data_IF_815798597257
#
_entry.id   IF_815798597257
#
_cell.length_a   1.000
_cell.length_b   1.000
_cell.length_c   1.000
_cell.angle_alpha   90.00
_cell.angle_beta   90.00
_cell.angle_gamma   90.00
#
_symmetry.space_group_name_H-M   'P 1'
#
loop_
_entity.id
_entity.type
_entity.pdbx_description
1 polymer ?
#
# COMPACT_ATOMS: atom_id res chain seq x y z
N UNK A 1 47.45 -39.52 -23.19
CA UNK A 1 45.67 -39.98 -23.67
C UNK A 1 44.56 -39.08 -22.93
N UNK A 2 44.59 -38.83 -21.41
CA UNK A 2 43.29 -38.23 -20.72
C UNK A 2 42.66 -37.17 -21.36
N UNK A 3 43.92 -36.21 -21.87
CA UNK A 3 43.36 -34.37 -22.35
C UNK A 3 42.80 -34.38 -23.51
N UNK A 4 43.04 -35.76 -24.22
CA UNK A 4 42.34 -35.50 -25.46
C UNK A 4 41.12 -36.06 -25.82
N UNK A 5 41.05 -36.96 -24.84
CA UNK A 5 39.46 -37.63 -24.71
C UNK A 5 38.51 -36.40 -23.56
N UNK A 6 39.18 -35.58 -22.97
CA UNK A 6 38.27 -34.36 -22.39
C UNK A 6 37.78 -33.57 -23.52
N UNK A 7 38.45 -33.07 -24.98
CA UNK A 7 38.10 -32.09 -25.30
C UNK A 7 37.68 -32.59 -26.63
N UNK A 8 37.38 -34.45 -26.65
CA UNK A 8 36.15 -35.15 -27.64
C UNK A 8 34.98 -35.06 -26.75
N UNK A 9 35.11 -34.83 -25.57
CA UNK A 9 33.53 -35.10 -25.04
C UNK A 9 33.12 -33.80 -24.65
N UNK A 10 33.90 -32.68 -24.73
CA UNK A 10 33.36 -31.09 -24.39
C UNK A 10 33.04 -30.63 -25.63
N UNK A 11 33.47 -31.19 -27.12
CA UNK A 11 33.08 -30.84 -28.09
C UNK A 11 31.38 -31.65 -28.49
N UNK A 12 31.57 -33.22 -28.02
CA UNK A 12 30.20 -33.61 -28.25
C UNK A 12 28.77 -32.83 -27.74
N UNK A 13 29.45 -32.48 -26.37
CA UNK A 13 28.72 -31.40 -25.31
C UNK A 13 27.44 -30.81 -26.25
N UNK A 14 28.50 -29.95 -26.40
CA UNK A 14 28.53 -28.79 -27.53
C UNK A 14 27.94 -28.58 -28.39
N UNK A 15 28.16 -29.59 -29.53
CA UNK A 15 27.15 -30.13 -30.36
C UNK A 15 25.95 -30.74 -30.35
N UNK A 16 25.93 -31.37 -29.26
CA UNK A 16 24.71 -31.95 -28.59
C UNK A 16 23.32 -30.85 -28.21
N UNK A 17 24.20 -29.74 -27.58
CA UNK A 17 23.40 -28.74 -27.35
C UNK A 17 22.86 -27.41 -28.57
N UNK A 18 23.81 -27.58 -29.02
CA UNK A 18 23.48 -26.61 -30.43
C UNK A 18 22.37 -27.50 -31.35
N UNK A 19 22.39 -28.83 -31.39
CA UNK A 19 21.20 -29.85 -31.94
C UNK A 19 20.20 -29.67 -31.27
N UNK A 20 19.65 -29.79 -29.64
CA UNK A 20 18.98 -29.87 -29.18
C UNK A 20 18.64 -28.26 -29.04
N UNK A 21 19.24 -27.28 -28.77
CA UNK A 21 18.71 -26.10 -29.02
C UNK A 21 18.15 -25.95 -30.67
N UNK A 22 18.45 -26.22 -31.76
CA UNK A 22 18.24 -26.21 -32.75
C UNK A 22 16.88 -27.12 -33.13
N UNK A 23 16.00 -27.92 -32.39
CA UNK A 23 15.37 -29.04 -32.63
C UNK A 23 14.42 -28.54 -31.94
N UNK A 24 14.10 -27.62 -30.94
CA UNK A 24 13.40 -27.13 -29.82
C UNK A 24 13.40 -25.74 -30.25
N UNK A 25 13.89 -25.33 -30.91
CA UNK A 25 13.84 -23.98 -30.91
C UNK A 25 12.56 -22.96 -31.01
N UNK A 26 11.73 -23.86 -31.90
CA UNK A 26 10.01 -23.50 -32.02
C UNK A 26 9.47 -23.63 -30.85
N UNK A 27 9.72 -23.92 -29.60
CA UNK A 27 9.03 -24.03 -28.35
C UNK A 27 9.86 -23.18 -27.40
N UNK A 28 10.98 -23.19 -27.87
CA UNK A 28 12.09 -21.93 -26.81
C UNK A 28 11.40 -20.84 -27.10
N UNK A 29 11.14 -20.27 -28.61
CA UNK A 29 10.50 -19.06 -28.89
C UNK A 29 9.27 -18.77 -28.55
N UNK A 30 8.54 -20.51 -28.38
CA UNK A 30 7.32 -20.01 -27.71
C UNK A 30 7.20 -19.40 -25.79
N UNK A 31 8.11 -19.49 -25.83
CA UNK A 31 8.48 -19.18 -24.10
C UNK A 31 8.66 -17.94 -23.98
N UNK A 32 9.52 -17.51 -25.05
CA UNK A 32 10.10 -16.12 -25.06
C UNK A 32 9.33 -15.11 -25.66
N UNK A 33 8.09 -15.51 -26.34
CA UNK A 33 7.15 -14.70 -27.24
C UNK A 33 5.97 -14.71 -26.41
N UNK A 34 5.85 -13.52 -25.89
CA UNK A 34 4.44 -12.87 -25.26
C UNK A 34 3.32 -12.94 -26.32
N UNK A 35 2.13 -13.71 -26.32
CA UNK A 35 1.08 -13.58 -27.45
C UNK A 35 1.38 -11.96 -27.91
N UNK A 36 0.92 -11.71 -28.99
CA UNK A 36 0.71 -10.65 -29.48
C UNK A 36 -0.56 -9.93 -28.74
N UNK A 37 -1.17 -9.61 -27.97
CA UNK A 37 -2.26 -9.19 -27.58
C UNK A 37 -1.94 -8.99 -25.87
N UNK A 38 -1.14 -8.89 -24.89
CA UNK A 38 -1.74 -8.79 -23.69
C UNK A 38 -1.65 -6.57 -23.94
N UNK A 39 -2.79 -6.27 -24.15
CA UNK A 39 -2.79 -4.84 -23.93
C UNK A 39 -2.26 -4.75 -22.34
N UNK A 40 -1.01 -4.60 -21.95
CA UNK A 40 -0.64 -4.32 -20.37
C UNK A 40 -1.29 -3.21 -20.53
N UNK A 41 -2.38 -2.62 -19.49
CA UNK A 41 -2.50 -1.48 -19.13
C UNK A 41 -1.32 -0.94 -18.48
N UNK A 42 -0.94 0.31 -19.33
CA UNK A 42 0.24 1.16 -19.01
C UNK A 42 0.71 1.04 -17.50
N UNK A 43 1.80 0.51 -17.21
CA UNK A 43 2.19 0.20 -15.91
C UNK A 43 2.05 1.67 -15.27
N UNK A 44 1.05 1.74 -14.60
CA UNK A 44 0.80 2.71 -14.02
C UNK A 44 1.69 3.89 -13.43
N UNK A 45 2.54 5.00 -13.84
CA UNK A 45 3.32 5.90 -13.78
C UNK A 45 3.20 7.06 -12.44
N UNK A 46 3.84 6.93 -11.50
CA UNK A 46 3.97 7.91 -10.63
C UNK A 46 3.21 9.55 -11.06
N UNK A 47 2.70 9.94 -10.45
CA UNK A 47 1.72 11.29 -10.74
C UNK A 47 2.16 12.21 -9.59
N UNK A 48 3.11 12.36 -9.42
CA UNK A 48 3.65 13.61 -8.42
C UNK A 48 2.90 15.14 -8.75
N UNK A 49 2.25 15.52 -9.83
CA UNK A 49 1.58 16.92 -10.18
C UNK A 49 -0.25 16.94 -9.52
N UNK A 50 -0.67 15.45 -10.05
CA UNK A 50 -1.75 15.46 -9.18
C UNK A 50 -1.68 15.19 -7.79
N UNK A 51 -1.07 14.80 -7.63
CA UNK A 51 -0.42 14.41 -5.85
C UNK A 51 -0.11 15.04 -5.31
N UNK A 52 0.64 16.57 -5.69
CA UNK A 52 0.53 17.91 -5.12
C UNK A 52 -1.05 18.84 -4.91
N UNK A 53 -1.67 18.46 -5.90
CA UNK A 53 -2.70 19.56 -6.39
C UNK A 53 -4.09 18.22 -5.01
N UNK A 54 -3.84 17.23 -4.73
CA UNK A 54 -4.85 16.83 -4.08
C UNK A 54 -4.70 16.70 -2.97
N UNK A 55 -3.43 16.90 -2.15
CA UNK A 55 -2.54 17.13 -0.91
C UNK A 55 -3.34 18.66 -0.18
N UNK A 56 -3.02 19.82 -1.58
CA UNK A 56 -3.78 20.82 -1.05
C UNK A 56 -5.21 21.19 -1.15
N UNK A 57 -5.83 20.64 -1.83
CA UNK A 57 -7.55 20.46 -2.07
C UNK A 57 -7.94 20.10 -0.71
N UNK A 58 -7.07 18.90 -0.34
CA UNK A 58 -7.76 18.06 0.77
C UNK A 58 -7.14 19.39 2.21
N UNK A 59 -6.25 19.73 1.93
CA UNK A 59 -5.73 20.55 3.11
C UNK A 59 -6.61 21.85 3.76
N UNK A 60 -6.62 22.50 2.53
CA UNK A 60 -8.19 23.52 2.15
C UNK A 60 -9.39 22.98 2.53
N UNK A 61 -9.70 21.77 2.26
CA UNK A 61 -10.73 21.66 2.80
C UNK A 61 -11.04 20.87 4.68
N UNK A 62 -9.93 20.34 4.82
CA UNK A 62 -9.71 20.17 5.84
C UNK A 62 -10.03 21.21 7.07
N UNK A 63 -9.31 22.18 6.55
CA UNK A 63 -9.07 23.93 7.43
C UNK A 63 -10.39 24.05 7.12
N UNK A 64 -11.38 24.50 5.97
CA UNK A 64 -13.07 24.76 5.94
C UNK A 64 -13.83 23.49 6.99
N UNK A 65 -13.36 22.73 6.69
CA UNK A 65 -14.56 21.80 7.50
C UNK A 65 -14.09 21.78 9.28
N UNK A 66 -12.83 21.99 9.64
CA UNK A 66 -12.38 22.37 11.07
C UNK A 66 -12.90 23.76 11.52
N UNK A 67 -12.89 24.87 10.67
CA UNK A 67 -13.59 26.33 11.07
C UNK A 67 -15.47 25.91 11.42
N UNK A 68 -15.73 25.23 10.37
CA UNK A 68 -17.26 24.60 10.75
C UNK A 68 -17.54 23.98 11.88
N UNK A 69 -16.25 23.10 12.46
CA UNK A 69 -16.91 22.21 13.33
C UNK A 69 -16.45 22.94 14.76
N UNK A 70 -15.42 23.98 14.69
CA UNK A 70 -15.14 25.32 15.89
C UNK A 70 -16.87 25.98 15.94
N UNK A 71 -17.07 26.36 14.66
CA UNK A 71 -18.43 27.34 14.82
C UNK A 71 -19.72 26.68 15.30
N UNK A 72 -19.56 24.69 15.38
CA UNK A 72 -20.71 24.80 15.48
C UNK A 72 -21.42 24.47 17.06
N UNK A 73 -22.76 24.86 16.69
CA UNK A 73 -23.63 24.88 18.08
C UNK A 73 -23.75 24.11 19.19
N UNK A 74 -23.74 22.83 18.40
CA UNK A 74 -24.80 21.52 19.09
C UNK A 74 -23.83 20.40 18.42
N UNK A 75 -23.88 19.14 19.29
CA UNK A 75 -23.39 17.67 19.34
C UNK A 75 -23.76 17.47 17.50
N UNK A 76 -25.18 17.19 17.11
CA UNK A 76 -26.09 16.62 16.09
C UNK A 76 -24.93 17.60 14.90
N UNK A 77 -24.87 18.77 14.56
CA UNK A 77 -24.06 19.68 13.64
C UNK A 77 -22.75 19.07 13.50
N UNK A 78 -21.75 19.15 14.86
CA UNK A 78 -20.47 18.25 14.93
C UNK A 78 -20.47 17.13 14.57
N UNK A 79 -21.32 16.18 14.61
CA UNK A 79 -21.74 14.44 13.73
C UNK A 79 -21.52 14.73 12.86
N UNK A 80 -22.37 15.60 11.62
CA UNK A 80 -22.73 15.78 10.60
C UNK A 80 -21.29 16.15 10.08
N UNK A 81 -20.58 17.12 10.85
CA UNK A 81 -19.26 17.72 9.92
C UNK A 81 -18.08 17.27 9.94
N UNK A 82 -18.27 15.81 11.52
CA UNK A 82 -17.40 14.50 11.23
C UNK A 82 -17.74 13.62 10.25
N UNK A 83 -19.10 13.20 9.78
CA UNK A 83 -19.36 12.21 8.78
C UNK A 83 -18.92 12.63 7.17
N UNK A 84 -18.74 14.11 7.22
CA UNK A 84 -18.44 15.18 5.47
C UNK A 84 -16.66 14.96 5.59
N UNK A 85 -15.93 15.03 6.86
CA UNK A 85 -14.67 14.97 6.99
C UNK A 85 -14.38 13.41 6.79
N UNK A 86 -15.30 12.58 7.33
CA UNK A 86 -14.80 10.85 7.22
C UNK A 86 -15.25 10.88 5.24
N UNK A 87 -15.82 11.18 5.04
CA UNK A 87 -16.34 10.40 3.62
C UNK A 87 -14.75 11.62 3.03
N UNK A 88 -14.44 12.71 2.68
CA UNK A 88 -13.73 13.46 2.16
C UNK A 88 -12.52 12.53 2.36
N UNK A 89 -11.85 12.03 3.69
CA UNK A 89 -10.72 11.15 3.87
C UNK A 89 -10.56 9.76 3.18
N UNK A 90 -11.91 9.22 3.10
CA UNK A 90 -12.55 7.94 2.15
C UNK A 90 -12.21 8.20 0.14
N UNK A 91 -12.41 9.36 0.22
CA UNK A 91 -12.51 9.49 -1.02
C UNK A 91 -11.13 10.37 -1.53
N UNK A 92 -10.53 11.23 -0.84
CA UNK A 92 -9.24 11.65 -1.36
C UNK A 92 -7.68 10.40 -0.77
N UNK A 93 -7.86 10.07 0.09
CA UNK A 93 -6.48 9.01 0.55
C UNK A 93 -6.61 8.01 -1.01
N UNK A 94 -7.37 7.11 -0.91
CA UNK A 94 -7.32 5.89 -2.11
C UNK A 94 -6.62 6.90 -3.25
N UNK A 95 -7.10 8.12 -3.65
CA UNK A 95 -6.51 9.06 -4.97
C UNK A 95 -4.93 9.41 -4.64
N UNK A 96 -4.68 9.98 -3.48
CA UNK A 96 -3.09 10.04 -2.96
C UNK A 96 -2.49 8.96 -3.34
N UNK A 97 -2.69 7.88 -2.73
CA UNK A 97 -2.09 6.67 -2.45
C UNK A 97 -1.71 6.40 -3.93
N UNK A 98 -2.60 6.09 -4.80
CA UNK A 98 -2.75 6.11 -6.52
C UNK A 98 -1.78 6.82 -7.20
N UNK A 99 -1.19 8.07 -6.62
CA UNK A 99 -0.18 8.98 -7.00
C UNK A 99 0.86 8.05 -7.13
N UNK A 100 1.17 7.02 -5.83
CA UNK A 100 2.78 6.24 -6.15
C UNK A 100 2.94 5.62 -7.26
N UNK A 101 2.16 4.78 -7.46
CA UNK A 101 2.02 3.75 -8.51
C UNK A 101 3.08 3.81 -9.61
N UNK A 102 3.98 2.39 -9.29
CA UNK A 102 5.15 2.38 -10.16
C UNK A 102 6.15 3.11 -9.34
N UNK A 103 6.21 4.05 -8.09
CA UNK A 103 6.92 4.37 -7.19
C UNK A 103 8.08 3.32 -7.12
N UNK A 104 9.59 2.70 -7.33
CA UNK A 104 10.43 2.19 -6.62
C UNK A 104 10.33 1.87 -5.84
N UNK A 105 10.79 0.42 -5.21
CA UNK A 105 10.86 0.21 -3.77
C UNK A 105 12.08 0.00 -3.03
N UNK A 106 12.29 0.66 -2.24
CA UNK A 106 13.93 0.13 -1.55
C UNK A 106 13.46 -0.05 -0.19
N UNK A 107 14.55 -0.71 0.73
CA UNK A 107 14.29 -1.19 2.32
C UNK A 107 14.53 0.25 2.76
N UNK A 108 15.66 1.07 2.46
CA UNK A 108 15.59 2.45 2.76
C UNK A 108 15.27 3.32 2.16
N UNK A 109 13.96 3.31 1.36
CA UNK A 109 13.72 4.35 0.55
C UNK A 109 13.18 5.42 1.52
N UNK A 110 13.32 6.76 1.39
CA UNK A 110 12.74 7.90 2.09
C UNK A 110 12.11 8.48 1.08
N UNK A 111 12.12 8.35 -0.05
CA UNK A 111 10.93 8.72 -1.03
C UNK A 111 9.77 9.65 -0.22
N UNK A 112 9.98 11.18 -0.45
CA UNK A 112 8.65 12.23 -0.09
C UNK A 112 7.79 12.38 -0.60
N UNK A 113 7.67 11.79 -2.00
CA UNK A 113 7.45 12.70 -2.91
C UNK A 113 6.84 11.25 -4.32
N UNK A 114 5.58 11.40 -5.21
CA UNK A 114 5.87 10.12 -5.71
C UNK A 114 6.36 10.22 -6.81
N UNK A 115 7.16 9.10 -7.12
CA UNK A 115 8.03 8.96 -8.35
C UNK A 115 9.82 9.59 -8.41
N UNK A 116 9.94 10.29 -6.59
CA UNK A 116 11.02 10.80 -6.52
C UNK A 116 12.23 9.81 -5.70
N UNK A 117 12.52 9.38 -6.20
CA UNK A 117 13.49 8.48 -6.02
C UNK A 117 12.65 6.97 -5.18
N UNK A 118 13.13 6.60 -4.17
CA UNK A 118 12.59 4.83 -3.94
C UNK A 118 11.95 4.93 -2.25
N UNK A 119 10.87 4.71 -2.10
CA UNK A 119 10.13 4.42 -1.13
C UNK A 119 9.91 2.91 -0.06
N UNK A 120 10.65 2.44 1.49
CA UNK A 120 10.08 1.69 1.66
C UNK A 120 8.45 2.22 2.34
N UNK A 121 8.41 0.79 3.03
CA UNK A 121 6.35 0.65 2.87
C UNK A 121 6.06 1.38 3.98
N UNK A 122 7.12 1.73 5.21
CA UNK A 122 6.51 2.83 6.10
C UNK A 122 6.39 4.28 5.70
N UNK A 123 7.24 4.44 5.21
CA UNK A 123 7.12 5.75 4.53
C UNK A 123 6.66 6.00 3.31
N UNK A 124 5.81 5.11 3.07
CA UNK A 124 5.10 5.35 1.62
C UNK A 124 3.75 6.04 2.74
N UNK A 125 3.47 4.64 3.90
CA UNK A 125 2.11 5.29 4.49
C UNK A 125 2.62 6.81 5.41
N UNK A 126 3.33 6.87 5.88
CA UNK A 126 3.28 8.45 6.57
C UNK A 126 3.81 9.21 5.57
N UNK A 127 4.18 9.30 4.10
CA UNK A 127 4.53 10.35 4.03
C UNK A 127 2.90 10.56 3.34
N UNK A 128 1.98 9.30 2.68
CA UNK A 128 0.28 9.42 2.47
C UNK A 128 -0.28 10.24 3.39
N UNK A 129 -0.03 9.79 4.75
CA UNK A 129 -0.74 10.77 5.93
C UNK A 129 -0.49 11.44 6.21
N UNK A 130 0.77 12.37 6.31
CA UNK A 130 0.95 13.44 6.39
C UNK A 130 0.87 14.57 5.35
N UNK A 131 0.99 13.93 4.54
CA UNK A 131 0.16 15.07 3.34
C UNK A 131 -1.05 14.80 3.09
N UNK A 132 -1.94 13.94 3.45
CA UNK A 132 -3.65 14.10 3.68
C UNK A 132 -3.95 14.67 4.86
N UNK A 133 -2.30 15.57 5.69
CA UNK A 133 -2.71 16.41 6.71
C UNK A 133 -2.95 16.05 8.29
N UNK A 134 -2.72 14.45 8.05
CA UNK A 134 -2.75 13.67 9.94
C UNK A 134 -1.23 14.40 10.25
N UNK A 135 -1.13 15.12 11.54
CA UNK A 135 -0.06 15.47 12.17
C UNK A 135 0.50 14.57 12.92
N UNK A 136 1.62 13.94 11.61
CA UNK A 136 2.56 12.67 12.13
C UNK A 136 3.87 12.95 12.33
N UNK A 137 4.93 12.48 12.91
CA UNK A 137 6.49 12.77 13.22
C UNK A 137 6.85 11.62 11.74
N UNK A 138 6.89 12.41 10.74
CA UNK A 138 7.10 11.24 9.13
C UNK A 138 7.96 10.11 8.96
N UNK A 139 9.65 10.45 9.62
CA UNK A 139 10.35 9.55 9.84
C UNK A 139 10.33 8.92 11.04
N UNK A 140 9.79 9.34 12.14
CA UNK A 140 9.66 8.30 13.31
C UNK A 140 8.50 7.45 13.40
N UNK A 141 7.77 7.77 12.60
CA UNK A 141 6.21 6.81 12.30
C UNK A 141 6.89 6.02 11.50
N UNK A 142 7.32 6.35 10.78
CA UNK A 142 7.66 5.76 9.29
C UNK A 142 8.78 4.75 9.88
N UNK A 143 9.93 4.59 10.51
CA UNK A 143 10.41 3.63 11.28
C UNK A 143 10.45 2.59 12.38
N UNK A 144 8.31 2.75 12.86
CA UNK A 144 8.03 2.09 13.71
C UNK A 144 7.74 0.73 13.17
N UNK A 145 7.70 -0.42 13.88
CA UNK A 145 6.99 -1.62 13.60
C UNK A 145 5.13 -1.21 13.39
N UNK A 146 4.73 -2.20 12.45
CA UNK A 146 3.88 -1.89 11.61
C UNK A 146 2.64 -2.35 12.60
N UNK A 147 2.62 -2.62 13.64
CA UNK A 147 1.51 -2.52 14.75
C UNK A 147 1.70 -1.25 15.60
N UNK A 148 3.08 -0.54 15.67
CA UNK A 148 3.20 0.77 16.46
C UNK A 148 2.86 1.60 15.55
N UNK A 149 3.00 1.99 14.47
CA UNK A 149 2.76 2.71 13.36
C UNK A 149 0.79 2.85 13.31
N UNK A 150 0.01 1.34 13.85
CA UNK A 150 -1.40 1.60 13.64
C UNK A 150 -1.67 2.18 15.03
N UNK A 151 -1.31 1.75 16.32
CA UNK A 151 -1.06 2.32 17.29
C UNK A 151 -1.18 3.88 17.48
N UNK A 152 -0.35 4.13 16.86
CA UNK A 152 -0.29 5.96 17.01
C UNK A 152 -1.82 6.70 16.24
N UNK A 153 -2.41 5.85 15.99
CA UNK A 153 -3.30 6.64 15.34
C UNK A 153 -4.75 5.80 16.35
N UNK A 154 -4.84 3.97 15.96
CA UNK A 154 -6.10 3.40 16.43
C UNK A 154 -5.71 3.27 17.54
N UNK A 155 -6.96 3.17 19.14
CA UNK A 155 -5.93 2.90 20.42
C UNK A 155 -6.24 0.63 20.46
N UNK A 156 -5.51 0.46 21.35
CA UNK A 156 -5.51 -1.12 21.11
C UNK A 156 -6.95 -1.55 21.05
N UNK A 157 -7.67 -1.63 21.59
CA UNK A 157 -8.68 -1.64 21.85
C UNK A 157 -9.73 -1.93 20.23
N UNK A 158 -9.60 -0.91 19.41
CA UNK A 158 -10.40 -0.38 18.00
C UNK A 158 -9.40 -1.71 17.09
N UNK A 159 -8.56 -2.18 17.49
CA UNK A 159 -7.71 -3.19 16.80
C UNK A 159 -8.03 -4.18 16.63
N UNK A 160 -8.28 -4.92 15.33
CA UNK A 160 -8.33 -6.57 15.40
C UNK A 160 -7.04 -7.10 15.20
N UNK A 161 -6.72 -8.21 15.72
CA UNK A 161 -5.32 -8.99 15.79
C UNK A 161 -5.96 -10.45 15.03
N UNK A 162 -5.13 -11.01 13.96
CA UNK A 162 -5.54 -12.19 13.61
C UNK A 162 -4.25 -12.70 13.17
N UNK A 163 -3.87 -13.86 13.97
CA UNK A 163 -2.64 -14.75 13.97
C UNK A 163 -2.95 -15.43 13.61
N UNK A 164 -1.94 -16.37 12.61
CA UNK A 164 -2.44 -17.91 11.93
C UNK A 164 -4.04 -18.10 11.24
N UNK A 165 -4.56 -17.20 10.86
CA UNK A 165 -5.97 -16.78 10.29
C UNK A 165 -5.99 -16.81 9.18
N UNK A 166 -7.00 -18.17 7.85
CA UNK A 166 -7.14 -18.42 7.00
C UNK A 166 -7.16 -16.83 6.20
N UNK A 167 -6.47 -16.53 5.11
CA UNK A 167 -6.92 -14.87 4.24
C UNK A 167 -8.38 -15.12 3.85
N UNK A 168 -9.23 -16.14 3.70
CA UNK A 168 -10.78 -15.69 3.34
C UNK A 168 -11.19 -14.85 4.72
N UNK A 169 -11.00 -16.03 5.94
CA UNK A 169 -11.42 -15.25 6.94
C UNK A 169 -11.02 -14.18 7.43
N UNK A 170 -9.91 -14.08 7.43
CA UNK A 170 -9.25 -12.77 7.36
C UNK A 170 -10.22 -11.41 6.53
N UNK A 171 -9.82 -11.99 5.47
CA UNK A 171 -10.48 -10.87 4.72
C UNK A 171 -12.28 -10.84 4.83
N UNK A 172 -13.22 -11.56 5.25
CA UNK A 172 -14.56 -11.17 5.73
C UNK A 172 -14.55 -10.81 6.52
N UNK A 173 -13.62 -11.04 8.20
CA UNK A 173 -13.27 -10.50 9.27
C UNK A 173 -13.42 -8.72 8.55
N UNK A 174 -12.41 -8.49 7.85
CA UNK A 174 -12.37 -6.64 7.72
C UNK A 174 -13.62 -5.98 6.70
N UNK A 175 -13.82 -6.84 5.87
CA UNK A 175 -15.65 -6.94 5.10
C UNK A 175 -16.42 -6.38 6.33
N UNK A 176 -16.68 -7.44 7.15
CA UNK A 176 -17.57 -7.55 8.61
C UNK A 176 -17.09 -6.14 9.22
N UNK A 177 -15.98 -5.53 8.96
CA UNK A 177 -15.73 -4.46 9.98
C UNK A 177 -16.19 -3.27 9.93
N UNK A 178 -16.59 -3.35 8.19
CA UNK A 178 -17.51 -1.79 7.70
C UNK A 178 -16.31 -1.67 6.74
N UNK A 179 -16.77 -0.30 5.97
CA UNK A 179 -16.42 0.31 4.88
C UNK A 179 -15.06 1.71 5.70
N UNK A 180 -13.86 1.51 4.83
CA UNK A 180 -13.27 3.05 5.38
C UNK A 180 -12.39 2.60 4.54
N UNK A 181 -10.83 3.42 5.27
CA UNK A 181 -9.55 3.13 5.57
C UNK A 181 -8.98 2.88 6.03
N UNK A 182 -7.86 1.73 6.02
CA UNK A 182 -7.62 1.30 7.25
C UNK A 182 -6.22 1.23 6.68
N UNK A 183 -5.47 0.87 8.46
CA UNK A 183 -4.28 0.07 7.82
C UNK A 183 -3.75 -0.72 8.11
N UNK A 184 -3.39 -1.65 7.49
CA UNK A 184 -2.63 -2.93 7.71
C UNK A 184 -1.60 -3.12 8.21
N UNK A 185 -1.30 -3.85 9.29
CA UNK A 185 -0.15 -4.07 9.82
C UNK A 185 0.19 -6.00 9.62
N UNK A 186 1.64 -6.23 9.13
CA UNK A 186 1.94 -7.15 8.49
C UNK A 186 3.16 -7.95 9.48
N UNK A 187 3.56 -9.14 9.75
CA UNK A 187 4.37 -9.96 9.92
C UNK A 187 5.92 -8.75 9.88
N UNK A 188 6.23 -8.73 8.51
CA UNK A 188 7.39 -7.31 8.45
C UNK A 188 7.07 -6.23 7.36
N UNK A 189 5.86 -5.78 7.29
CA UNK A 189 5.55 -5.17 6.22
C UNK A 189 4.23 -4.03 7.03
N UNK A 190 3.82 -2.67 6.17
CA UNK A 190 2.82 -2.33 6.40
C UNK A 190 1.97 -1.56 4.87
N UNK A 191 1.01 -1.29 5.22
CA UNK A 191 -0.20 -0.84 3.66
C UNK A 191 -0.83 -0.36 4.51
N UNK A 192 -2.06 0.17 3.14
CA UNK A 192 -3.14 0.49 3.00
C UNK A 192 -3.93 -0.67 2.95
N UNK A 193 -5.62 -0.65 3.35
CA UNK A 193 -6.57 -1.64 3.09
C UNK A 193 -8.15 -0.61 2.67
N UNK A 194 -8.44 -0.52 1.30
CA UNK A 194 -9.27 0.57 0.79
C UNK A 194 -10.65 -0.76 1.31
N UNK A 195 -11.59 -0.29 1.70
CA UNK A 195 -12.88 -0.85 2.18
C UNK A 195 -13.79 -0.08 1.33
N UNK A 196 -14.05 -0.22 0.01
CA UNK A 196 -15.09 0.44 -0.62
C UNK A 196 -16.40 0.79 -0.09
N UNK A 197 -17.82 1.05 -0.03
CA UNK A 197 -19.41 0.92 -0.05
C UNK A 197 -19.54 0.02 -0.95
N UNK A 198 -18.90 -0.09 -2.20
CA UNK A 198 -19.33 -0.68 -3.58
C UNK A 198 -17.90 -0.87 -3.82
N UNK A 199 -17.50 -2.56 -4.45
CA UNK A 199 -16.95 -3.01 -4.76
C UNK A 199 -15.87 -3.88 -4.13
N UNK A 200 -14.77 -4.31 -4.36
CA UNK A 200 -13.85 -4.85 -3.68
C UNK A 200 -12.78 -4.29 -2.35
N UNK A 201 -12.13 -5.09 -1.69
CA UNK A 201 -11.10 -4.02 -0.99
C UNK A 201 -10.01 -4.59 -1.74
N UNK A 202 -8.90 -3.29 -1.71
CA UNK A 202 -7.49 -3.50 -2.33
C UNK A 202 -6.93 -3.13 -1.25
N UNK A 203 -5.75 -3.60 -2.00
CA UNK A 203 -4.43 -3.44 -0.79
C UNK A 203 -3.23 -2.52 -1.26
N UNK A 204 -3.07 -1.66 -1.30
CA UNK A 204 -2.03 -0.50 -1.51
C UNK A 204 -0.87 -0.48 -0.59
N UNK A 205 0.18 -0.79 -1.30
CA UNK A 205 1.37 -0.63 -0.77
C UNK A 205 2.77 -0.70 -1.59
N UNK A 206 3.77 -0.26 -0.62
CA UNK A 206 4.89 -0.32 -1.47
C UNK A 206 5.74 -1.31 -1.46
N UNK A 207 5.61 -2.32 -2.54
CA UNK A 207 5.91 -3.62 -2.74
C UNK A 207 7.46 -4.12 -2.55
N UNK A 208 8.09 -4.92 -1.64
CA UNK A 208 9.53 -5.69 -1.64
C UNK A 208 9.35 -6.73 -2.05
N UNK A 209 8.25 -7.30 -2.69
CA UNK A 209 7.93 -8.51 -3.68
C UNK A 209 7.88 -7.84 -5.35
N UNK A 210 8.23 -8.43 -6.12
CA UNK A 210 7.91 -8.25 -7.74
C UNK A 210 6.69 -7.34 -7.66
N UNK A 211 6.14 -6.13 -8.10
CA UNK A 211 7.54 -5.93 -9.35
C UNK A 211 8.36 -5.16 -8.33
N UNK A 212 8.45 -4.63 -7.50
CA UNK A 212 9.06 -3.74 -6.32
C UNK A 212 9.12 -2.24 -6.31
N UNK A 213 8.01 -2.00 -6.37
CA UNK A 213 7.31 -0.72 -6.44
C UNK A 213 6.13 -0.56 -5.68
N UNK A 214 5.18 0.48 -5.79
CA UNK A 214 3.86 1.14 -5.15
C UNK A 214 2.92 0.19 -6.28
N UNK A 215 2.19 -0.32 -5.46
CA UNK A 215 1.08 -1.37 -6.70
C UNK A 215 -0.38 -0.72 -5.88
N UNK A 216 -1.41 -1.03 -6.12
CA UNK A 216 -2.51 -1.17 -5.71
C UNK A 216 -3.14 -3.03 -6.44
N UNK A 217 -2.92 -3.86 -5.15
CA UNK A 217 -3.73 -5.22 -5.64
C UNK A 217 -4.99 -5.21 -5.43
N UNK A 218 -5.60 -6.40 -6.08
CA UNK A 218 -6.89 -7.21 -5.62
C UNK A 218 -6.91 -7.93 -4.49
N UNK A 219 -7.79 -8.67 -3.61
CA UNK A 219 -7.70 -10.02 -2.81
C UNK A 219 -6.85 -10.70 -3.62
N UNK A 220 -6.91 -10.98 -5.01
CA UNK A 220 -6.89 -12.02 -5.86
C UNK A 220 -5.00 -12.15 -5.87
N UNK A 221 -4.80 -10.76 -6.28
CA UNK A 221 -3.10 -10.34 -6.43
C UNK A 221 -2.64 -9.86 -5.17
N UNK A 222 -2.81 -9.85 -3.56
CA UNK A 222 -2.21 -9.27 -2.75
C UNK A 222 -1.49 -10.35 -1.80
N UNK A 223 -0.94 -11.61 -2.66
CA UNK A 223 0.17 -12.08 -2.20
C UNK A 223 1.39 -11.86 -0.87
N UNK A 224 1.60 -10.66 -0.77
CA UNK A 224 2.05 -10.05 0.24
C UNK A 224 1.36 -10.51 1.72
N UNK A 225 -0.11 -10.10 1.60
CA UNK A 225 -1.28 -9.51 2.75
C UNK A 225 -1.49 -11.30 2.52
N UNK A 226 -1.44 -12.29 1.63
CA UNK A 226 -1.78 -13.60 1.78
C UNK A 226 -1.02 -14.50 2.86
N UNK A 227 0.25 -14.20 2.54
CA UNK A 227 1.36 -15.44 3.19
C UNK A 227 1.37 -14.55 4.32
N UNK A 228 1.06 -13.60 4.81
CA UNK A 228 1.67 -13.22 6.38
C UNK A 228 0.87 -14.22 7.48
N UNK A 229 1.48 -14.33 8.46
CA UNK A 229 0.74 -15.32 9.14
C UNK A 229 0.27 -14.11 10.10
N UNK A 230 0.88 -12.83 10.75
CA UNK A 230 0.42 -12.03 11.99
C UNK A 230 -0.11 -10.90 11.13
N UNK A 231 -1.59 -10.65 10.75
CA UNK A 231 -2.31 -9.26 10.61
C UNK A 231 -3.20 -8.64 11.34
N UNK A 232 -3.01 -7.66 12.09
CA UNK A 232 -3.31 -6.41 12.52
C UNK A 232 -4.06 -5.07 11.69
N UNK A 233 -5.42 -5.19 11.94
CA UNK A 233 -6.17 -4.08 11.33
C UNK A 233 -6.61 -2.88 12.47
N UNK A 234 -6.82 -1.48 11.72
CA UNK A 234 -7.38 -0.50 12.48
C UNK A 234 -8.11 0.52 11.21
N UNK A 235 -9.48 1.00 11.36
CA UNK A 235 -10.28 1.31 10.37
C UNK A 235 -9.90 3.32 11.01
N UNK A 236 -9.06 3.51 10.13
CA UNK A 236 -8.78 5.30 10.24
C UNK A 236 -10.25 6.12 10.64
N UNK A 237 -10.67 5.53 9.34
CA UNK A 237 -11.96 6.88 8.87
C UNK A 237 -13.25 6.63 10.08
N UNK A 238 -13.30 5.63 10.41
CA UNK A 238 -14.03 4.60 11.08
C UNK A 238 -14.52 5.40 12.60
N UNK A 239 -13.11 5.60 12.90
CA UNK A 239 -13.04 6.49 14.32
C UNK A 239 -13.52 7.49 13.98
N UNK A 240 -14.15 8.18 15.22
CA UNK A 240 -14.68 9.29 14.98
C UNK A 240 -13.72 10.23 15.94
N UNK A 241 -12.61 10.02 17.05
CA UNK A 241 -11.91 10.42 17.60
C UNK A 241 -10.73 10.91 16.28
N UNK A 242 -10.00 9.74 15.78
CA UNK A 242 -8.97 9.48 14.68
C UNK A 242 -9.77 10.92 13.69
N UNK A 243 -10.89 10.92 13.22
CA UNK A 243 -11.26 12.14 12.35
C UNK A 243 -11.47 13.39 12.70
N UNK A 244 -11.91 13.16 13.89
CA UNK A 244 -11.79 14.57 14.90
C UNK A 244 -10.45 15.00 15.35
N UNK A 245 -9.37 14.20 15.34
CA UNK A 245 -8.00 14.74 15.85
C UNK A 245 -7.38 15.26 14.27
N UNK A 246 -7.93 14.32 13.11
CA UNK A 246 -7.13 14.96 11.99
C UNK A 246 -7.71 15.88 11.44
N UNK A 247 -9.51 16.47 11.56
CA UNK A 247 -9.80 17.67 11.05
C UNK A 247 -9.51 18.76 12.13
N UNK A 248 -8.98 18.68 13.37
CA UNK A 248 -8.80 19.86 14.12
C UNK A 248 -7.07 19.66 13.74
N UNK A 249 -6.08 19.22 13.36
CA UNK A 249 -5.04 19.32 13.37
C UNK A 249 -4.52 18.94 14.77
N UNK A 250 -4.81 18.27 15.31
CA UNK A 250 -3.87 17.25 16.82
C UNK A 250 -2.56 16.95 16.05
N UNK A 251 -1.57 16.68 16.83
CA UNK A 251 -0.23 16.00 17.08
C UNK A 251 -0.78 14.58 16.66
N UNK A 252 -0.65 13.34 16.21
CA UNK A 252 -0.66 11.96 16.14
C UNK A 252 0.77 11.38 16.87
N UNK A 253 0.92 11.58 17.90
CA UNK A 253 2.58 11.15 18.71
C UNK A 253 2.88 9.74 18.34
N UNK A 254 4.14 9.50 17.93
CA UNK A 254 4.14 7.82 17.53
C UNK A 254 4.62 7.32 18.25
N UNK A 255 3.98 5.88 18.60
CA UNK A 255 4.11 5.07 19.31
C UNK A 255 5.48 4.29 18.87
N UNK A 256 6.30 4.04 20.17
CA UNK A 256 7.48 3.66 20.13
C UNK A 256 7.59 2.18 21.07
N UNK A 257 6.87 1.68 21.43
CA UNK A 257 6.66 0.48 22.25
C UNK A 257 5.44 -0.34 22.33
#
# INVERSE_FOLDING_TARGET
MRKILFRFTALLLLASAGAAGWLYREQISAFFESPPGSDSEPAAAPDPETYTALSDDLEKNRQRLGQRYRQAGNNSERAKILGEARELLEDNLPALMRCWLGTPWDFNGTAHEPGRGEVACGYFVSSVLQDAGFRVEWARLAQQASQNILGTFVPRAEMNFLVGVPYQEFLDAVGSSGRGIYIVGLDSHVAFLVVPEEGEIRFIHSSGASPYCVVDESRDDAHVLRHSNYRVTGNLTASGEVVRSWLLGTDFKTQTL
#
